data_IF_821617531978
#
_entry.id   IF_821617531978
#
_cell.length_a   1.000
_cell.length_b   1.000
_cell.length_c   1.000
_cell.angle_alpha   90.00
_cell.angle_beta   90.00
_cell.angle_gamma   90.00
#
_symmetry.space_group_name_H-M   'P 1'
#
loop_
_entity.id
_entity.type
_entity.pdbx_description
1 polymer ?
#
# COMPACT_ATOMS: atom_id res chain seq x y z
N UNK A 1 -12.21 -4.61 42.39
CA UNK A 1 -12.16 -3.32 41.73
C UNK A 1 -10.65 -3.02 41.20
N UNK A 2 -10.05 -4.16 40.34
CA UNK A 2 -8.89 -3.89 39.68
C UNK A 2 -8.90 -3.57 38.11
N UNK A 3 -8.69 -2.40 37.66
CA UNK A 3 -8.70 -2.06 36.63
C UNK A 3 -7.83 -2.61 35.24
N UNK A 4 -7.91 -3.04 34.66
CA UNK A 4 -7.29 -3.61 33.56
C UNK A 4 -5.77 -2.23 32.79
N UNK A 5 -4.98 -2.55 33.43
CA UNK A 5 -3.95 -1.78 33.24
C UNK A 5 -2.93 -2.23 31.82
N UNK A 6 -3.22 -3.64 31.27
CA UNK A 6 -2.09 -4.27 30.72
C UNK A 6 -2.14 -3.91 28.92
N UNK A 7 -3.50 -3.42 28.27
CA UNK A 7 -3.56 -2.72 27.12
C UNK A 7 -3.14 -1.92 26.26
N UNK A 8 -2.63 -1.16 26.67
CA UNK A 8 -1.39 0.34 26.55
C UNK A 8 -0.15 0.06 26.27
N UNK A 9 0.32 -0.91 26.80
CA UNK A 9 1.72 -1.58 27.09
C UNK A 9 2.33 -2.23 25.67
N UNK A 10 1.45 -2.89 24.88
CA UNK A 10 1.53 -3.40 23.51
C UNK A 10 1.88 -2.79 22.53
N UNK A 11 1.29 -1.70 22.54
CA UNK A 11 1.04 -0.52 21.03
C UNK A 11 2.26 -0.14 20.90
N UNK A 12 3.42 0.21 21.90
CA UNK A 12 4.37 1.41 22.66
C UNK A 12 5.79 0.94 22.02
N UNK A 13 5.35 -0.38 21.27
CA UNK A 13 7.28 -0.63 21.36
C UNK A 13 7.55 -1.43 19.52
N UNK A 14 6.59 -1.04 18.66
CA UNK A 14 6.44 -1.80 17.59
C UNK A 14 6.85 -0.29 16.54
N UNK A 15 6.49 1.35 17.71
CA UNK A 15 6.51 2.43 16.93
C UNK A 15 7.67 3.56 17.53
N UNK A 16 8.44 2.55 18.23
CA UNK A 16 9.70 3.52 19.36
C UNK A 16 10.74 3.35 18.41
N UNK A 17 11.35 4.58 17.97
CA UNK A 17 13.04 4.23 17.47
C UNK A 17 12.54 5.00 15.78
N UNK A 18 11.13 5.31 15.11
CA UNK A 18 11.04 5.52 14.04
C UNK A 18 11.90 6.61 13.19
N UNK A 19 12.46 5.99 11.83
CA UNK A 19 13.23 7.29 11.23
C UNK A 19 12.52 9.06 10.93
N UNK A 20 13.22 9.38 10.32
CA UNK A 20 12.90 10.65 10.33
C UNK A 20 12.04 10.88 9.54
N UNK A 21 12.37 9.73 8.08
CA UNK A 21 11.26 10.35 7.07
C UNK A 21 9.53 8.63 7.29
N UNK A 22 10.19 7.91 8.34
CA UNK A 22 8.57 7.03 8.71
C UNK A 22 8.28 8.37 9.86
N UNK A 23 8.28 8.95 10.62
CA UNK A 23 7.55 9.92 11.54
C UNK A 23 7.27 10.88 10.50
N UNK A 24 7.97 11.71 9.26
CA UNK A 24 7.07 12.61 8.80
C UNK A 24 5.91 11.90 7.81
N UNK A 25 6.01 11.00 7.69
CA UNK A 25 4.95 9.93 6.79
C UNK A 25 4.15 9.55 7.72
N UNK A 26 4.13 9.10 8.72
CA UNK A 26 3.13 9.08 10.13
C UNK A 26 2.56 10.33 10.07
N UNK A 27 3.07 11.38 10.23
CA UNK A 27 2.18 12.65 10.59
C UNK A 27 1.37 13.40 9.78
N UNK A 28 1.96 12.74 8.77
CA UNK A 28 1.26 13.58 7.34
C UNK A 28 -0.01 12.35 7.60
N UNK A 29 -0.05 11.35 7.31
CA UNK A 29 -1.02 10.35 7.02
C UNK A 29 -2.04 10.27 8.40
N UNK A 30 -1.38 10.85 9.39
CA UNK A 30 -2.41 10.95 11.00
C UNK A 30 -3.58 12.15 10.61
N UNK A 31 -2.93 13.55 9.88
CA UNK A 31 -3.64 14.75 9.77
C UNK A 31 -4.63 14.72 8.38
N UNK A 32 -4.11 14.08 7.42
CA UNK A 32 -4.90 13.50 6.43
C UNK A 32 -5.80 12.60 5.74
N UNK A 33 -5.87 11.68 7.31
CA UNK A 33 -6.83 10.70 7.15
C UNK A 33 -8.22 10.80 7.05
N UNK A 34 -9.02 11.82 7.46
CA UNK A 34 -10.31 12.93 7.47
C UNK A 34 -10.74 13.33 6.24
N UNK A 35 -9.76 13.58 5.57
CA UNK A 35 -9.27 14.40 4.01
C UNK A 35 -9.90 13.28 2.89
N UNK A 36 -8.87 12.37 2.89
CA UNK A 36 -8.31 11.23 2.21
C UNK A 36 -9.48 10.34 2.19
N UNK A 37 -10.62 10.25 3.39
CA UNK A 37 -11.83 9.20 3.52
C UNK A 37 -12.79 10.16 2.47
N UNK A 38 -13.21 11.37 2.86
CA UNK A 38 -14.21 12.42 2.56
C UNK A 38 -14.02 12.72 0.84
N UNK A 39 -12.34 12.33 0.45
CA UNK A 39 -12.26 12.70 -1.33
C UNK A 39 -12.16 11.20 -2.01
N UNK A 40 -12.67 10.16 -1.23
CA UNK A 40 -12.51 8.31 -1.56
C UNK A 40 -13.13 7.70 -1.24
N UNK A 41 -14.68 7.93 -0.94
CA UNK A 41 -15.38 7.19 -0.33
C UNK A 41 -16.07 5.81 -1.52
N UNK A 42 -15.62 5.69 -2.78
CA UNK A 42 -16.23 4.95 -3.43
C UNK A 42 -14.98 3.85 -3.90
N UNK A 43 -14.10 4.59 -4.01
CA UNK A 43 -12.42 3.87 -3.82
C UNK A 43 -12.10 2.98 -2.30
N UNK A 44 -12.43 3.43 -1.48
CA UNK A 44 -12.53 2.65 -0.15
C UNK A 44 -13.56 2.02 0.21
N UNK A 45 -14.72 2.13 -0.58
CA UNK A 45 -15.59 1.32 -0.50
C UNK A 45 -16.95 2.02 0.80
N UNK A 46 -16.37 3.12 1.40
CA UNK A 46 -17.45 3.63 2.44
C UNK A 46 -18.78 3.47 2.59
N UNK A 47 -19.33 3.30 1.41
CA UNK A 47 -20.75 2.38 1.37
C UNK A 47 -21.06 0.92 1.65
N UNK A 48 -20.06 0.00 1.39
CA UNK A 48 -20.01 -1.07 2.03
C UNK A 48 -19.31 -1.68 3.14
N UNK A 49 -20.05 -2.28 4.10
CA UNK A 49 -20.04 -2.39 5.53
C UNK A 49 -18.76 -3.79 5.42
N UNK A 50 -18.30 -4.15 4.47
CA UNK A 50 -17.19 -4.69 4.16
C UNK A 50 -15.92 -4.22 3.69
N UNK A 51 -15.95 -2.81 3.16
CA UNK A 51 -14.84 -2.15 2.44
C UNK A 51 -14.93 -2.75 1.15
N UNK A 52 -14.25 -2.24 -0.13
CA UNK A 52 -14.15 -2.61 -1.18
C UNK A 52 -12.96 -3.12 -1.73
N UNK A 53 -12.27 -3.78 -2.91
CA UNK A 53 -11.14 -4.04 -3.11
C UNK A 53 -10.47 -3.77 -4.31
N UNK A 54 -9.77 -2.91 -4.72
CA UNK A 54 -9.67 -1.79 -6.03
C UNK A 54 -8.00 -2.09 -5.83
N UNK A 55 -7.68 -3.07 -6.83
CA UNK A 55 -5.80 -2.28 -6.60
C UNK A 55 -5.35 -1.29 -7.30
N UNK A 56 -6.40 -0.27 -8.14
CA UNK A 56 -5.80 0.68 -8.46
C UNK A 56 -6.81 1.81 -8.73
N UNK A 57 -6.52 3.19 -8.94
CA UNK A 57 -7.77 4.42 -9.56
C UNK A 57 -8.25 3.97 -10.71
N UNK A 58 -7.45 2.95 -11.46
CA UNK A 58 -7.89 2.51 -13.03
C UNK A 58 -9.54 1.50 -12.44
N UNK A 59 -9.33 1.48 -11.06
CA UNK A 59 -10.79 0.31 -10.45
C UNK A 59 -11.09 -1.05 -10.83
N UNK A 60 -9.75 -1.48 -10.78
CA UNK A 60 -9.65 -2.98 -11.40
C UNK A 60 -9.51 -3.61 -10.06
N UNK A 61 -10.86 -4.49 -10.01
CA UNK A 61 -11.17 -5.16 -8.76
C UNK A 61 -10.69 -6.47 -8.43
N UNK A 62 -10.37 -7.02 -7.05
CA UNK A 62 -10.00 -8.44 -6.78
C UNK A 62 -10.57 -9.04 -7.54
N UNK A 63 -11.77 -9.23 -7.04
CA UNK A 63 -12.95 -10.26 -7.55
C UNK A 63 -13.17 -10.60 -8.82
N UNK A 64 -12.61 -9.93 -9.58
CA UNK A 64 -12.32 -9.98 -11.29
C UNK A 64 -11.05 -10.53 -11.31
N UNK A 65 -10.36 -10.29 -11.03
CA UNK A 65 -8.52 -10.42 -11.45
C UNK A 65 -8.11 -11.53 -10.82
N UNK A 66 -8.49 -11.63 -9.51
CA UNK A 66 -8.26 -12.89 -8.49
C UNK A 66 -6.59 -12.90 -8.39
N UNK A 67 -5.68 -11.51 -8.10
CA UNK A 67 -4.34 -11.65 -8.23
C UNK A 67 -3.52 -12.22 -7.04
N UNK A 68 -4.51 -11.96 -5.63
CA UNK A 68 -4.31 -12.98 -5.05
C UNK A 68 -4.40 -14.03 -4.85
N UNK A 69 -5.21 -14.93 -5.56
CA UNK A 69 -5.83 -16.60 -5.95
C UNK A 69 -6.92 -16.49 -5.92
N UNK A 70 -7.50 -17.72 -6.27
CA UNK A 70 -9.24 -18.17 -5.71
C UNK A 70 -9.13 -18.50 -4.73
N UNK A 71 -10.17 -18.35 -4.32
CA UNK A 71 -10.93 -18.29 -2.63
C UNK A 71 -10.65 -19.69 -2.38
N UNK A 72 -11.15 -20.63 -3.01
CA UNK A 72 -10.82 -21.96 -2.65
C UNK A 72 -9.05 -22.52 -2.28
N UNK A 73 -8.25 -21.67 -3.12
CA UNK A 73 -6.93 -21.69 -2.89
C UNK A 73 -6.03 -20.96 -1.73
N UNK A 74 -7.08 -20.00 -1.25
CA UNK A 74 -6.93 -19.26 0.48
C UNK A 74 -7.37 -19.63 1.34
N UNK A 75 -8.27 -20.57 0.94
CA UNK A 75 -8.71 -20.88 2.58
C UNK A 75 -7.76 -21.69 3.73
N UNK A 76 -7.96 -21.42 4.71
CA UNK A 76 -6.89 -21.42 5.90
C UNK A 76 -5.71 -20.84 5.80
N UNK A 77 -5.40 -19.77 4.44
CA UNK A 77 -4.11 -19.42 4.36
C UNK A 77 -4.16 -17.51 5.26
N UNK A 78 -2.99 -17.59 5.34
CA UNK A 78 -2.68 -16.17 6.74
C UNK A 78 -2.07 -15.24 5.25
N UNK A 79 -2.86 -14.07 5.60
CA UNK A 79 -2.62 -13.13 3.99
C UNK A 79 -2.54 -11.72 5.38
N UNK A 80 -1.12 -11.25 4.39
CA UNK A 80 -1.02 -9.67 5.22
C UNK A 80 -1.05 -8.47 4.33
N UNK A 81 -1.84 -7.37 4.97
CA UNK A 81 -1.97 -6.12 4.40
C UNK A 81 -0.95 -4.80 4.82
N UNK A 82 -0.14 -4.74 3.84
CA UNK A 82 1.01 -3.58 4.00
C UNK A 82 0.63 -2.06 3.95
N UNK A 83 0.63 -1.40 4.86
CA UNK A 83 0.10 0.23 4.44
C UNK A 83 -1.31 0.25 4.39
N UNK A 84 -2.16 -0.67 5.03
CA UNK A 84 -3.72 -0.54 5.12
C UNK A 84 -4.58 0.50 4.78
N UNK A 85 -4.33 1.66 5.17
CA UNK A 85 -4.89 2.79 5.68
C UNK A 85 -5.81 2.35 6.83
N UNK A 86 -7.30 2.29 5.76
CA UNK A 86 -8.57 2.04 6.87
C UNK A 86 -8.74 0.34 6.64
N UNK A 87 -7.72 -0.14 5.63
CA UNK A 87 -7.57 -1.70 5.81
C UNK A 87 -9.14 -2.20 4.90
N UNK A 88 -9.87 -1.37 4.13
CA UNK A 88 -10.96 -1.86 3.08
C UNK A 88 -10.79 -3.34 2.03
N UNK A 89 -9.86 -2.89 1.76
CA UNK A 89 -9.01 -4.63 0.92
C UNK A 89 -9.09 -5.48 1.82
N UNK A 90 -8.79 -5.63 3.28
CA UNK A 90 -8.26 -6.62 4.00
C UNK A 90 -9.95 -6.50 4.87
N UNK A 91 -10.79 -6.05 5.02
CA UNK A 91 -12.41 -6.13 4.95
C UNK A 91 -12.73 -6.40 4.05
N UNK A 92 -12.81 -6.35 3.09
CA UNK A 92 -13.21 -7.24 1.96
C UNK A 92 -13.06 -8.68 1.95
N UNK A 93 -11.50 -9.00 2.12
CA UNK A 93 -11.37 -9.64 1.90
C UNK A 93 -11.59 -10.57 2.97
N UNK A 94 -11.63 -10.56 4.08
CA UNK A 94 -11.76 -11.39 4.87
C UNK A 94 -13.39 -12.23 4.75
N UNK A 95 -14.43 -10.82 4.17
CA UNK A 95 -15.39 -11.58 4.21
C UNK A 95 -16.03 -12.68 2.76
N UNK A 96 -14.64 -12.15 1.59
CA UNK A 96 -15.07 -13.12 0.66
C UNK A 96 -14.15 -14.28 0.77
N UNK A 97 -13.14 -14.73 1.79
CA UNK A 97 -12.51 -15.81 1.99
C UNK A 97 -12.77 -15.45 3.90
N UNK A 98 -13.53 -16.45 4.60
CA UNK A 98 -14.02 -15.98 5.94
C UNK A 98 -13.46 -17.01 6.58
N UNK A 99 -12.62 -18.42 5.85
CA UNK A 99 -11.80 -19.47 6.87
C UNK A 99 -10.45 -18.68 6.57
N UNK A 100 -9.74 -17.61 6.15
CA UNK A 100 -8.47 -17.26 5.76
C UNK A 100 -8.38 -16.59 7.36
N UNK A 101 -6.84 -16.09 7.66
CA UNK A 101 -6.53 -15.24 8.81
C UNK A 101 -6.05 -14.12 7.96
N UNK A 102 -6.79 -13.05 8.10
CA UNK A 102 -6.28 -11.47 7.49
C UNK A 102 -5.41 -10.67 8.81
N UNK A 103 -4.46 -10.47 8.21
CA UNK A 103 -3.55 -9.48 9.36
C UNK A 103 -3.40 -7.91 8.61
N UNK A 104 -3.54 -6.95 9.34
CA UNK A 104 -3.48 -5.60 8.37
C UNK A 104 -2.34 -4.36 8.94
N UNK A 105 -1.55 -3.90 8.66
CA UNK A 105 -0.91 -2.92 9.87
C UNK A 105 -0.72 -1.66 9.02
N UNK A 106 -0.81 -0.54 9.27
CA UNK A 106 -0.48 0.86 9.06
C UNK A 106 0.27 1.70 9.77
N UNK A 107 1.54 2.66 9.35
CA UNK A 107 2.47 3.17 10.61
C UNK A 107 0.70 4.29 10.98
N UNK A 108 0.10 4.72 9.97
CA UNK A 108 -0.96 6.09 10.97
C UNK A 108 -2.47 5.62 11.60
N UNK A 109 -2.68 5.78 13.16
CA UNK A 109 -3.21 5.36 13.89
C UNK A 109 -4.15 5.75 13.79
N UNK A 110 -4.64 6.85 12.97
CA UNK A 110 -5.80 7.81 12.55
C UNK A 110 -6.34 7.09 11.62
N UNK A 111 -5.22 6.85 10.11
CA UNK A 111 -6.07 5.52 9.23
C UNK A 111 -7.04 4.58 10.03
N UNK A 112 -6.03 3.85 10.65
CA UNK A 112 -6.27 2.68 10.95
C UNK A 112 -7.77 2.96 11.63
N UNK A 113 -8.06 3.96 12.38
CA UNK A 113 -9.46 3.76 13.63
C UNK A 113 -10.53 4.37 12.14
N UNK A 114 -10.17 4.56 10.95
CA UNK A 114 -11.54 4.39 10.23
C UNK A 114 -11.87 3.04 9.75
N UNK A 115 -10.92 2.30 10.18
CA UNK A 115 -11.83 0.93 9.72
C UNK A 115 -12.83 -0.05 11.12
N UNK A 116 -13.22 0.88 11.72
CA UNK A 116 -13.88 0.77 12.59
C UNK A 116 -13.69 -0.22 13.87
N UNK A 117 -15.07 -1.27 14.11
CA UNK A 117 -14.82 -2.23 14.72
C UNK A 117 -14.96 -3.60 14.38
N UNK A 118 -14.26 -2.96 12.92
CA UNK A 118 -14.47 -4.87 12.54
C UNK A 118 -13.41 -5.56 13.20
N UNK A 119 -13.78 -6.88 13.49
CA UNK A 119 -13.08 -7.54 14.66
C UNK A 119 -12.00 -9.03 13.49
N UNK A 120 -12.83 -8.87 12.04
CA UNK A 120 -12.41 -10.28 11.03
C UNK A 120 -11.29 -9.80 10.64
N UNK A 121 -10.72 -8.29 10.56
CA UNK A 121 -8.89 -8.20 10.39
C UNK A 121 -7.93 -8.34 11.60
N UNK A 122 -7.15 -8.72 11.58
CA UNK A 122 -6.05 -8.46 12.62
C UNK A 122 -5.47 -6.61 12.47
N UNK A 123 -5.88 -6.36 12.83
CA UNK A 123 -4.99 -4.52 12.75
C UNK A 123 -4.14 -4.22 13.71
N UNK A 124 -3.17 -3.76 13.15
CA UNK A 124 -1.88 -3.25 14.21
C UNK A 124 -0.93 -2.14 13.75
N UNK A 125 -1.12 -0.70 14.29
CA UNK A 125 -0.01 0.02 14.15
C UNK A 125 1.53 -0.63 14.43
N UNK A 126 1.71 -0.53 12.82
CA UNK A 126 3.84 -0.55 12.88
C UNK A 126 4.46 -0.03 12.02
N UNK A 127 6.01 0.16 11.55
CA UNK A 127 6.72 0.78 10.64
C UNK A 127 7.02 -0.41 9.96
N UNK A 128 6.80 -0.34 8.46
CA UNK A 128 7.17 -1.38 7.28
C UNK A 128 8.67 -1.86 7.32
N UNK A 129 9.18 -0.87 7.78
CA UNK A 129 10.78 -0.80 8.09
C UNK A 129 11.24 -2.19 9.17
N UNK A 130 10.31 -2.45 10.11
CA UNK A 130 10.03 -3.45 11.02
C UNK A 130 9.11 -3.99 10.86
N UNK A 131 8.76 -4.88 10.62
CA UNK A 131 7.44 -6.18 10.70
C UNK A 131 7.51 -6.72 11.91
N UNK A 132 6.16 -6.89 12.42
CA UNK A 132 6.48 -7.13 13.93
C UNK A 132 5.56 -8.75 13.89
N UNK A 133 6.19 -9.35 12.59
CA UNK A 133 5.80 -10.79 12.43
C UNK A 133 7.02 -11.75 12.40
N UNK A 134 6.89 -13.04 12.88
CA UNK A 134 7.62 -14.19 13.01
C UNK A 134 7.97 -14.00 11.12
N UNK A 135 8.92 -14.90 11.04
CA UNK A 135 9.59 -15.33 9.44
C UNK A 135 8.54 -16.95 9.55
N UNK A 136 8.21 -16.77 8.02
CA UNK A 136 7.41 -17.60 7.19
C UNK A 136 6.05 -17.31 8.10
N UNK A 137 5.43 -16.75 8.30
CA UNK A 137 4.36 -16.56 9.20
C UNK A 137 2.77 -16.27 7.89
N UNK A 138 3.54 -16.17 7.02
CA UNK A 138 1.81 -15.58 5.64
C UNK A 138 2.01 -16.62 4.38
N UNK A 139 1.00 -16.55 3.87
CA UNK A 139 1.52 -17.38 2.66
C UNK A 139 0.98 -16.53 1.24
N UNK A 140 0.71 -14.98 1.75
CA UNK A 140 0.43 -14.10 0.78
C UNK A 140 0.08 -12.93 1.74
N UNK A 141 1.44 -11.64 0.87
CA UNK A 141 1.39 -10.16 1.47
C UNK A 141 1.00 -9.51 0.03
N UNK A 142 0.24 -8.65 0.35
CA UNK A 142 -0.28 -7.52 -0.69
C UNK A 142 -0.10 -6.47 -0.06
N UNK A 143 0.04 -5.03 -0.95
CA UNK A 143 0.06 -3.63 -0.38
C UNK A 143 -0.66 -3.13 -1.65
N UNK A 144 -2.00 -2.23 -1.21
CA UNK A 144 -2.62 -1.66 -2.43
C UNK A 144 -1.89 0.05 -2.34
N UNK A 145 -1.04 0.59 -2.80
CA UNK A 145 -0.93 1.68 -2.85
C UNK A 145 -0.08 2.63 -1.61
N UNK A 146 0.15 0.84 -0.76
CA UNK A 146 0.56 1.30 0.58
C UNK A 146 2.38 1.59 1.04
N UNK A 147 2.51 1.11 1.82
CA UNK A 147 3.76 1.62 2.38
C UNK A 147 5.46 1.91 1.30
N UNK A 148 5.13 0.88 0.44
CA UNK A 148 6.35 0.58 -1.15
C UNK A 148 6.75 2.26 -1.34
N UNK A 149 6.19 3.10 -1.76
CA UNK A 149 6.73 3.81 -1.88
C UNK A 149 7.12 5.29 -0.92
N UNK A 150 6.25 5.00 0.16
CA UNK A 150 6.43 5.72 1.29
C UNK A 150 7.70 5.37 2.59
N UNK A 151 8.58 4.53 2.16
CA UNK A 151 9.72 4.08 2.84
C UNK A 151 11.37 4.27 2.66
N UNK A 152 11.90 4.87 3.21
CA UNK A 152 13.15 5.42 3.42
C UNK A 152 13.97 4.33 2.23
N UNK A 153 14.10 3.36 2.58
CA UNK A 153 14.72 2.13 1.92
C UNK A 153 13.82 1.27 1.58
N UNK A 154 13.01 0.75 0.25
CA UNK A 154 12.24 -0.03 -0.26
C UNK A 154 12.93 -1.57 -0.45
N UNK A 155 14.63 -1.34 -0.35
CA UNK A 155 15.40 -2.47 -0.75
C UNK A 155 15.41 -3.56 0.54
N UNK A 156 15.54 -2.64 1.60
CA UNK A 156 14.93 -3.25 2.86
C UNK A 156 13.99 -4.25 3.33
N UNK A 157 12.42 -3.32 2.60
CA UNK A 157 11.31 -3.78 2.96
C UNK A 157 10.99 -4.73 2.07
N UNK A 158 11.48 -4.71 0.86
CA UNK A 158 11.29 -6.15 0.09
C UNK A 158 12.10 -7.41 0.89
N UNK A 159 13.53 -7.11 1.42
CA UNK A 159 13.52 -8.35 2.32
C UNK A 159 12.97 -8.42 3.49
N UNK A 160 12.24 -8.01 4.33
CA UNK A 160 11.74 -8.03 5.58
C UNK A 160 10.38 -8.70 5.20
N UNK A 161 9.60 -8.35 3.89
CA UNK A 161 8.22 -9.05 3.03
C UNK A 161 8.97 -10.21 2.97
N UNK A 162 10.45 -10.47 2.25
CA UNK A 162 10.38 -11.74 1.78
C UNK A 162 10.74 -13.22 3.67
N UNK A 163 11.54 -12.23 4.43
CA UNK A 163 11.09 -12.49 5.65
C UNK A 163 10.04 -13.20 6.49
N UNK A 164 8.86 -12.51 6.32
CA UNK A 164 7.60 -13.04 6.82
C UNK A 164 6.85 -13.81 5.66
N UNK A 165 7.23 -13.95 4.88
CA UNK A 165 6.24 -15.11 3.76
C UNK A 165 7.17 -16.17 4.09
N UNK A 166 6.33 -16.88 3.87
CA UNK A 166 6.62 -18.41 4.06
C UNK A 166 7.31 -19.01 2.49
N UNK A 167 8.15 -19.83 2.49
CA UNK A 167 8.31 -20.91 1.14
C UNK A 167 7.79 -20.68 -0.08
N UNK A 168 7.46 -20.05 -0.72
CA UNK A 168 6.90 -20.54 -2.21
C UNK A 168 5.95 -18.71 -1.54
N UNK A 169 5.39 -18.47 -0.95
CA UNK A 169 4.70 -17.18 -0.81
C UNK A 169 4.49 -16.27 -1.55
N UNK A 170 3.43 -15.60 -1.83
CA UNK A 170 3.22 -14.71 -2.40
C UNK A 170 3.56 -13.57 -2.55
N UNK A 171 3.76 -12.64 -3.16
CA UNK A 171 3.86 -10.82 -3.11
C UNK A 171 3.41 -9.91 -4.15
N UNK A 172 1.95 -9.51 -3.74
CA UNK A 172 1.28 -8.95 -4.57
C UNK A 172 0.73 -7.60 -4.11
N UNK A 173 1.49 -6.74 -4.93
CA UNK A 173 1.39 -4.67 -4.68
C UNK A 173 1.16 -3.81 -6.13
N UNK A 174 0.25 -2.73 -5.61
CA UNK A 174 0.78 -1.47 -6.73
C UNK A 174 0.86 -0.49 -6.46
N UNK A 175 1.38 0.25 -7.37
CA UNK A 175 2.37 0.97 -6.95
C UNK A 175 1.42 2.85 -7.83
N UNK A 176 2.10 3.53 -7.88
CA UNK A 176 1.91 4.85 -9.16
C UNK A 176 3.43 4.31 -9.94
N UNK A 177 2.68 3.83 -11.26
CA UNK A 177 3.98 3.96 -12.04
C UNK A 177 5.29 4.52 -12.56
N UNK A 178 6.08 3.63 -12.22
CA UNK A 178 7.82 4.84 -12.47
C UNK A 178 7.77 5.90 -13.48
N UNK A 179 7.02 5.72 -14.44
CA UNK A 179 6.94 6.34 -15.97
C UNK A 179 6.02 7.92 -15.13
N UNK A 180 5.40 7.97 -14.57
CA UNK A 180 4.56 8.99 -13.97
C UNK A 180 5.33 9.96 -13.01
N UNK A 181 6.49 9.65 -12.67
CA UNK A 181 6.99 10.84 -12.06
C UNK A 181 8.03 11.69 -12.72
N UNK A 182 8.20 11.30 -14.01
CA UNK A 182 8.24 12.27 -15.16
C UNK A 182 7.46 13.69 -15.55
N UNK A 183 6.34 13.70 -15.28
CA UNK A 183 5.53 14.44 -15.49
C UNK A 183 4.49 15.30 -13.87
N UNK A 184 4.30 16.21 -14.30
CA UNK A 184 3.74 17.52 -13.17
C UNK A 184 2.75 16.45 -12.93
N UNK A 185 2.36 16.83 -11.42
CA UNK A 185 1.58 15.97 -10.66
C UNK A 185 -0.15 17.07 -10.98
N UNK A 186 -0.31 16.64 -12.54
CA UNK A 186 -2.03 17.58 -13.04
C UNK A 186 -2.39 16.25 -13.86
N UNK A 187 -3.79 16.29 -13.85
CA UNK A 187 -5.10 15.54 -14.48
C UNK A 187 -4.55 15.77 -15.88
N UNK A 188 -4.94 17.23 -16.46
CA UNK A 188 -4.99 17.58 -17.49
C UNK A 188 -3.78 17.56 -18.41
N UNK A 189 -3.65 18.83 -19.51
CA UNK A 189 -2.63 18.55 -20.29
C UNK A 189 -1.28 18.85 -20.39
N UNK A 190 -1.09 19.45 -18.74
CA UNK A 190 0.13 20.00 -18.68
C UNK A 190 0.71 18.69 -17.64
N UNK A 191 0.20 17.48 -17.35
CA UNK A 191 0.53 16.54 -17.01
C UNK A 191 0.76 15.42 -18.11
N UNK A 192 1.30 16.01 -19.74
CA UNK A 192 1.36 15.04 -20.50
C UNK A 192 2.84 15.69 -20.89
N UNK A 193 3.43 16.66 -20.06
CA UNK A 193 4.66 17.52 -20.66
C UNK A 193 5.90 16.56 -19.22
N UNK A 194 6.71 16.05 -19.71
CA UNK A 194 8.29 15.41 -19.17
C UNK A 194 8.74 16.95 -18.18
N UNK A 195 8.57 16.75 -17.31
CA UNK A 195 9.78 17.96 -16.42
C UNK A 195 10.88 17.53 -15.55
N UNK A 196 10.81 16.41 -15.49
CA UNK A 196 11.40 15.92 -14.84
C UNK A 196 12.47 14.43 -15.25
N UNK A 197 13.31 14.32 -14.68
CA UNK A 197 14.30 12.64 -15.07
C UNK A 197 14.21 11.54 -14.80
N UNK A 198 13.21 10.43 -15.59
CA UNK A 198 12.94 8.88 -15.15
C UNK A 198 13.96 8.47 -14.16
N UNK A 199 14.93 8.77 -14.52
CA UNK A 199 16.53 8.26 -13.44
C UNK A 199 16.98 9.18 -12.18
N UNK A 200 15.76 10.59 -11.86
CA UNK A 200 16.37 10.78 -10.53
C UNK A 200 15.44 10.23 -9.63
N UNK A 201 16.52 9.94 -8.46
CA UNK A 201 16.31 9.04 -7.58
C UNK A 201 15.99 10.14 -6.36
N UNK A 202 16.49 11.13 -6.73
CA UNK A 202 16.16 11.93 -5.35
C UNK A 202 14.84 11.33 -4.15
N UNK A 203 13.83 11.21 -4.78
CA UNK A 203 12.73 11.22 -4.38
C UNK A 203 11.68 12.50 -4.32
N UNK A 204 10.33 12.94 -4.06
CA UNK A 204 9.69 13.55 -2.95
C UNK A 204 9.68 13.97 -1.75
N UNK A 205 9.98 15.02 -1.26
CA UNK A 205 9.65 15.70 0.07
C UNK A 205 8.94 16.72 0.09
N UNK A 206 8.53 16.87 0.79
CA UNK A 206 8.31 18.22 1.28
C UNK A 206 8.21 18.41 2.80
N UNK A 207 8.74 19.73 3.48
CA UNK A 207 9.58 20.31 4.69
C UNK A 207 8.50 21.35 5.05
N UNK A 208 8.04 21.27 6.39
CA UNK A 208 7.53 22.35 7.01
C UNK A 208 8.17 23.74 6.97
N UNK A 209 7.20 24.89 6.28
CA UNK A 209 7.87 26.08 5.90
C UNK A 209 8.54 27.09 7.33
N UNK A 210 8.08 26.67 8.37
CA UNK A 210 8.42 27.17 9.52
C UNK A 210 9.88 26.91 10.54
N UNK A 211 9.39 25.07 10.38
CA UNK A 211 10.72 24.17 11.39
C UNK A 211 11.76 23.57 10.30
N UNK A 212 11.69 23.82 9.18
CA UNK A 212 12.31 23.15 8.27
C UNK A 212 12.51 21.50 8.51
N UNK A 213 11.66 21.46 9.11
CA UNK A 213 11.06 19.39 9.19
C UNK A 213 11.04 19.15 8.33
N UNK A 214 11.13 17.46 8.29
CA UNK A 214 10.53 16.71 6.92
C UNK A 214 8.90 16.47 7.49
N UNK A 215 7.96 16.29 6.58
CA UNK A 215 7.12 16.60 6.59
C UNK A 215 6.31 15.47 6.02
N UNK A 216 6.73 15.19 4.85
CA UNK A 216 6.22 14.45 3.88
C UNK A 216 7.28 13.64 2.81
N UNK A 217 7.42 12.33 2.77
CA UNK A 217 8.30 11.72 1.49
C UNK A 217 7.71 10.51 0.91
N UNK A 218 8.14 10.36 -0.01
CA UNK A 218 7.72 9.89 -1.17
C UNK A 218 9.20 9.14 -1.82
N UNK A 219 9.70 7.87 -2.42
CA UNK A 219 10.46 7.31 -3.37
C UNK A 219 10.50 7.27 -4.55
N UNK A 220 10.65 7.21 -5.86
CA UNK A 220 11.09 7.00 -6.74
C UNK A 220 11.89 6.42 -6.99
N UNK A 221 11.61 5.18 -8.35
CA UNK A 221 12.66 4.01 -8.58
C UNK A 221 12.56 3.85 -9.54
N UNK A 222 12.89 3.24 -10.74
CA UNK A 222 13.12 3.33 -12.11
C UNK A 222 12.47 1.97 -11.90
N UNK A 223 11.13 1.29 -12.90
CA UNK A 223 10.86 0.17 -13.27
C UNK A 223 12.07 -0.87 -13.21
N UNK A 224 13.31 -0.56 -14.09
CA UNK A 224 14.24 -1.42 -13.68
C UNK A 224 14.30 -1.66 -12.13
N UNK A 225 14.98 -0.57 -11.00
CA UNK A 225 15.12 -0.71 -9.80
C UNK A 225 14.31 -1.73 -9.15
N UNK A 226 12.59 -1.50 -9.28
CA UNK A 226 11.82 -2.04 -8.67
C UNK A 226 11.77 -3.49 -9.03
N UNK A 227 12.48 -4.15 -9.76
CA UNK A 227 12.31 -5.24 -10.02
C UNK A 227 13.34 -6.14 -9.91
N UNK A 228 14.88 -5.32 -9.36
CA UNK A 228 15.95 -5.63 -9.23
C UNK A 228 15.90 -5.78 -7.14
N UNK A 229 15.59 -4.57 -6.84
CA UNK A 229 14.81 -5.07 -5.13
C UNK A 229 14.17 -5.76 -5.15
N UNK A 230 13.25 -6.60 -5.90
CA UNK A 230 12.75 -7.93 -6.01
C UNK A 230 13.88 -9.42 -6.03
N UNK A 231 14.32 -9.03 -7.26
CA UNK A 231 15.13 -9.99 -7.41
C UNK A 231 16.32 -10.51 -6.37
N UNK A 232 16.69 -9.31 -5.77
CA UNK A 232 17.99 -9.33 -4.63
C UNK A 232 17.38 -9.99 -3.34
N UNK A 233 15.47 -9.89 -2.68
CA UNK A 233 15.30 -10.32 -1.94
C UNK A 233 14.42 -11.49 -1.85
N UNK A 234 15.04 -12.47 -3.18
CA UNK A 234 14.66 -13.49 -3.73
C UNK A 234 13.13 -13.89 -3.97
N UNK A 235 13.17 -12.51 -4.65
CA UNK A 235 11.44 -13.07 -5.36
C UNK A 235 11.89 -13.41 -7.12
N UNK A 236 11.04 -14.44 -7.26
CA UNK A 236 10.95 -14.30 -8.71
C UNK A 236 9.24 -13.61 -9.30
N UNK A 237 10.23 -12.78 -10.16
CA UNK A 237 8.42 -11.70 -10.50
C UNK A 237 7.97 -13.14 -11.55
N UNK A 238 6.57 -13.24 -11.31
CA UNK A 238 5.66 -13.95 -12.19
C UNK A 238 4.89 -13.10 -13.04
N UNK A 239 4.66 -12.00 -12.87
CA UNK A 239 3.48 -11.28 -13.41
C UNK A 239 4.12 -9.37 -13.73
N UNK A 240 3.93 -9.52 -14.32
CA UNK A 240 3.69 -7.35 -14.22
C UNK A 240 2.55 -7.11 -14.83
N UNK A 241 1.89 -6.22 -14.32
CA UNK A 241 0.00 -5.49 -14.90
C UNK A 241 0.74 -4.32 -15.10
N UNK A 242 0.18 -3.42 -15.93
CA UNK A 242 -0.43 -2.13 -16.76
C UNK A 242 -1.66 -2.01 -16.88
N UNK A 243 -2.32 -1.45 -15.36
CA UNK A 243 -3.97 -1.67 -16.27
C UNK A 243 -4.61 -0.41 -17.22
N UNK A 244 -5.05 -0.95 -18.01
CA UNK A 244 -5.49 0.17 -18.84
C UNK A 244 -6.54 0.93 -18.35
N UNK A 245 -6.89 2.00 -18.73
CA UNK A 245 -7.85 3.29 -18.10
C UNK A 245 -8.90 3.03 -18.83
N UNK A 246 -10.18 2.62 -17.95
CA UNK A 246 -11.42 1.95 -18.10
C UNK A 246 -12.08 3.23 -19.55
N UNK A 247 -12.76 3.21 -20.17
CA UNK A 247 -13.62 4.02 -21.13
C UNK A 247 -14.87 4.71 -20.59
N UNK A 248 -15.19 3.80 -20.00
CA UNK A 248 -16.55 4.38 -19.01
C UNK A 248 -16.02 4.52 -17.75
N UNK A 249 -15.06 4.94 -17.06
CA UNK A 249 -14.33 5.87 -16.10
C UNK A 249 -14.07 7.09 -16.42
N UNK A 250 -14.64 7.96 -15.67
CA UNK A 250 -14.64 9.47 -15.83
C UNK A 250 -14.26 10.26 -14.60
N UNK A 251 -13.76 9.06 -14.33
CA UNK A 251 -13.18 9.69 -12.81
C UNK A 251 -11.80 10.49 -13.23
N UNK A 252 -11.16 11.46 -12.23
CA UNK A 252 -10.13 12.43 -11.76
C UNK A 252 -9.50 12.27 -10.49
N UNK A 253 -8.29 11.86 -10.55
CA UNK A 253 -8.01 11.44 -8.99
C UNK A 253 -6.41 11.52 -8.77
N UNK A 254 -5.86 13.38 -8.53
CA UNK A 254 -4.47 13.38 -8.21
C UNK A 254 -4.38 13.42 -10.05
N UNK A 255 -3.11 12.49 -10.38
CA UNK A 255 -2.81 12.34 -11.25
C UNK A 255 -3.15 11.62 -12.18
N UNK A 256 -4.25 11.07 -11.69
CA UNK A 256 -5.08 9.70 -12.98
C UNK A 256 -6.35 10.90 -13.40
N UNK A 257 -6.69 10.55 -14.76
CA UNK A 257 -7.52 10.92 -15.30
C UNK A 257 -7.96 10.16 -16.50
N UNK A 258 -8.88 10.25 -17.05
CA UNK A 258 -9.36 9.78 -18.71
C UNK A 258 -8.00 10.69 -20.06
N UNK A 259 -7.55 11.15 -20.03
CA UNK A 259 -6.93 12.28 -20.58
C UNK A 259 -5.13 11.36 -20.50
N UNK A 260 -4.84 11.39 -19.53
CA UNK A 260 -3.46 10.52 -19.50
C UNK A 260 -3.70 8.99 -19.25
N UNK A 261 -4.85 8.46 -18.49
CA UNK A 261 -4.71 6.88 -18.78
C UNK A 261 -5.14 6.20 -19.77
N UNK A 262 -5.33 7.17 -21.13
CA UNK A 262 -5.62 6.82 -22.71
C UNK A 262 -4.14 6.86 -23.41
N UNK A 263 -2.95 7.22 -22.58
CA UNK A 263 -1.80 7.38 -23.34
C UNK A 263 -0.70 6.77 -22.83
N UNK A 264 -0.69 6.38 -21.10
CA UNK A 264 0.16 5.45 -20.29
C UNK A 264 -0.50 5.37 -19.22
N UNK A 265 0.14 4.14 -18.88
CA UNK A 265 -0.27 3.55 -17.59
C UNK A 265 0.07 4.61 -16.49
N UNK A 266 -1.26 4.45 -15.55
CA UNK A 266 -1.15 5.16 -14.19
C UNK A 266 -0.35 4.17 -13.14
N UNK A 267 -0.58 3.14 -13.37
CA UNK A 267 -0.37 2.31 -12.30
C UNK A 267 0.38 0.96 -12.85
N UNK A 268 1.26 0.68 -12.18
CA UNK A 268 1.74 -0.87 -12.11
C UNK A 268 1.82 -1.64 -10.63
N UNK A 269 1.16 -3.05 -11.24
CA UNK A 269 1.14 -3.97 -10.51
C UNK A 269 2.16 -5.01 -10.43
N UNK A 270 2.75 -5.49 -9.38
CA UNK A 270 4.08 -6.47 -9.46
C UNK A 270 3.24 -8.06 -8.81
N UNK A 271 3.46 -9.04 -9.40
CA UNK A 271 2.85 -10.18 -8.58
C UNK A 271 4.21 -11.01 -8.92
N UNK A 272 5.02 -11.63 -7.32
CA UNK A 272 5.97 -12.35 -7.14
C UNK A 272 6.02 -13.35 -6.36
N UNK A 273 6.72 -14.45 -6.16
CA UNK A 273 6.72 -15.79 -5.16
C UNK A 273 7.72 -15.74 -4.74
N UNK A 274 8.47 -15.88 -3.56
CA UNK A 274 9.46 -16.48 -2.74
C UNK A 274 10.05 -17.53 -3.99
N UNK A 275 11.38 -17.52 -4.07
CA UNK A 275 11.85 -18.93 -4.79
C UNK A 275 12.63 -19.91 -4.25
#
# INVERSE_FOLDING_TARGET
MGKDETDGARESSAINGLSEFSAANRSWWDSDAEDYHARHPDYLGSHSPHGEFYWCPEMLHEKDVRLLGQPEDLKDASILEIGAGSAPCSRWLANDIPDAFIAAFDISAQMLRHAGHDHSVSLVQADAMSLPYADNAFDVVFSVFGAIPFVEDSAALMKEIARVLKPGGRFVFSITHPMRWIFLDDPGPAGLTAVTSYFDDSGYVEEDEVTGALSYAEQHRTMGDRIAELIDASFRLDRLIEPEWPVHLDQTWGQWSPLRGQLFPGTAIFMATIA
#
